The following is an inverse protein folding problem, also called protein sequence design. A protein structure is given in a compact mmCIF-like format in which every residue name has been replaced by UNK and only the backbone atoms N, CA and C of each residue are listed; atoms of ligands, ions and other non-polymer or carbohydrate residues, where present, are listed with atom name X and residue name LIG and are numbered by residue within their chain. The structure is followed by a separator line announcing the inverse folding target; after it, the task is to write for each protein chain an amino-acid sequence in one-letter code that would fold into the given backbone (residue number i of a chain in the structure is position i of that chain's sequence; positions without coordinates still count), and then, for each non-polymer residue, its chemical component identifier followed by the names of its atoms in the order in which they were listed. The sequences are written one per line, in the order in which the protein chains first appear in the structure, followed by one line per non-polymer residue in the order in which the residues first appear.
data_IF_742588235774
#
_entry.id   IF_742588235774
#
_cell.length_a   1.000
_cell.length_b   1.000
_cell.length_c   1.000
_cell.angle_alpha   90.00
_cell.angle_beta   90.00
_cell.angle_gamma   90.00
#
_symmetry.space_group_name_H-M   'P 1'
#
loop_
_entity.id
_entity.type
_entity.pdbx_description
1 polymer ?
#
# COMPACT_ATOMS: atom_id res chain seq x y z
N UNK A 1 -25.96 28.67 -0.43
CA UNK A 1 -25.73 28.32 0.61
C UNK A 1 -24.36 27.95 0.94
N UNK A 2 -23.59 28.70 2.22
CA UNK A 2 -21.93 28.27 2.55
C UNK A 2 -22.29 26.88 3.02
N UNK A 3 -21.43 26.32 3.06
CA UNK A 3 -21.68 25.18 3.83
C UNK A 3 -21.00 25.60 5.23
N UNK A 4 -21.73 24.94 6.22
CA UNK A 4 -21.54 25.49 7.67
C UNK A 4 -19.78 25.00 8.11
N UNK A 5 -18.89 25.67 8.57
CA UNK A 5 -18.06 25.73 9.25
C UNK A 5 -17.20 24.49 9.89
N UNK A 6 -18.48 23.45 10.37
CA UNK A 6 -18.20 22.46 11.38
C UNK A 6 -17.94 21.54 10.58
N UNK A 7 -18.16 21.61 9.13
CA UNK A 7 -18.14 19.89 8.42
C UNK A 7 -16.52 20.13 7.90
N UNK A 8 -15.79 21.72 7.76
CA UNK A 8 -14.40 21.43 7.15
C UNK A 8 -13.07 21.17 8.56
N UNK A 9 -13.56 21.29 9.66
CA UNK A 9 -12.80 21.02 10.76
C UNK A 9 -12.36 19.60 10.67
N UNK A 10 -12.46 18.67 10.49
CA UNK A 10 -12.15 17.82 10.69
C UNK A 10 -10.71 17.38 9.40
N UNK A 11 -10.71 17.58 8.24
CA UNK A 11 -9.58 17.91 7.59
C UNK A 11 -8.68 18.86 7.62
N UNK A 12 -9.17 19.95 8.23
CA UNK A 12 -7.84 21.17 8.80
C UNK A 12 -7.29 20.54 9.65
N UNK A 13 -8.28 19.70 10.74
CA UNK A 13 -7.70 19.64 12.14
C UNK A 13 -6.72 18.51 12.10
N UNK A 14 -6.87 17.19 11.04
CA UNK A 14 -5.91 16.68 10.29
C UNK A 14 -4.41 17.12 9.29
N UNK A 15 -5.02 17.69 8.76
CA UNK A 15 -3.98 18.48 8.03
C UNK A 15 -2.55 19.67 9.08
N UNK A 16 -3.00 19.94 10.03
CA UNK A 16 -2.76 20.68 10.99
C UNK A 16 -2.40 20.14 12.23
N UNK A 17 -1.84 18.89 11.91
CA UNK A 17 -0.93 17.89 12.90
C UNK A 17 -2.09 18.02 14.68
N UNK A 18 -3.36 18.72 14.61
CA UNK A 18 -4.38 17.89 15.56
C UNK A 18 -4.99 17.21 15.68
N UNK A 19 -5.24 16.25 14.99
CA UNK A 19 -5.22 14.80 14.51
C UNK A 19 -4.43 13.75 13.96
N UNK A 20 -3.66 12.77 14.61
CA UNK A 20 -2.66 11.88 13.92
C UNK A 20 -3.80 10.69 12.96
N UNK A 21 -2.45 10.71 11.89
CA UNK A 21 -3.53 10.05 10.51
C UNK A 21 -3.44 8.44 11.34
N UNK A 22 -2.73 8.11 11.86
CA UNK A 22 -2.94 6.79 12.22
C UNK A 22 -3.00 6.56 13.30
N UNK A 23 -3.30 7.61 14.48
CA UNK A 23 -3.55 7.02 16.14
C UNK A 23 -5.04 5.99 15.84
N UNK A 24 -4.63 5.14 16.80
CA UNK A 24 -5.66 4.28 17.53
C UNK A 24 -7.52 4.54 17.24
N UNK A 25 -7.91 2.91 17.44
CA UNK A 25 -9.24 2.66 17.50
C UNK A 25 -10.45 3.81 17.23
N UNK A 26 -10.08 4.70 17.94
CA UNK A 26 -10.91 5.70 17.81
C UNK A 26 -10.93 6.26 16.59
N UNK A 27 -10.20 6.39 15.77
CA UNK A 27 -10.39 7.07 14.65
C UNK A 27 -10.83 6.84 13.14
N UNK A 28 -11.69 5.41 13.48
CA UNK A 28 -12.69 5.47 12.14
C UNK A 28 -13.82 6.65 12.23
N UNK A 29 -14.36 7.10 13.24
CA UNK A 29 -14.98 8.21 12.94
C UNK A 29 -14.36 10.02 12.67
N UNK A 30 -13.32 9.83 12.81
CA UNK A 30 -12.52 10.59 12.20
C UNK A 30 -11.71 10.52 10.74
N UNK A 31 -12.15 9.51 10.39
CA UNK A 31 -11.84 8.86 8.89
C UNK A 31 -13.20 9.28 8.12
N UNK A 32 -14.33 8.81 8.72
CA UNK A 32 -15.92 9.47 7.90
C UNK A 32 -16.07 10.40 8.51
N UNK A 33 -15.61 11.50 9.02
CA UNK A 33 -15.98 12.80 9.27
C UNK A 33 -14.74 13.51 7.41
N UNK A 34 -13.51 12.73 7.54
CA UNK A 34 -12.56 13.36 5.93
C UNK A 34 -13.46 12.88 4.97
N UNK A 35 -13.76 11.64 4.85
CA UNK A 35 -14.44 11.11 3.48
C UNK A 35 -15.68 11.80 3.06
N UNK A 36 -16.65 12.08 4.37
CA UNK A 36 -17.73 12.80 3.85
C UNK A 36 -17.67 14.86 3.86
N UNK A 37 -16.25 14.83 4.01
CA UNK A 37 -15.89 16.25 4.04
C UNK A 37 -16.13 16.74 2.55
N UNK A 38 -16.91 17.72 2.47
CA UNK A 38 -17.27 19.04 1.13
C UNK A 38 -15.37 18.73 0.63
N UNK A 39 -15.30 18.68 -0.91
CA UNK A 39 -14.13 18.91 -1.34
C UNK A 39 -14.57 19.86 -2.30
N UNK A 40 -13.37 21.18 -1.36
CA UNK A 40 -13.60 22.48 -2.49
C UNK A 40 -11.77 23.22 -2.01
N UNK A 41 -11.92 24.55 -3.17
CA UNK A 41 -10.44 24.81 -3.83
C UNK A 41 -9.76 24.91 -2.13
N UNK A 42 -10.36 25.17 -0.56
CA UNK A 42 -9.18 25.19 0.33
C UNK A 42 -8.85 23.95 0.91
N UNK A 43 -9.47 23.03 0.72
CA UNK A 43 -9.02 21.29 0.87
C UNK A 43 -8.28 21.34 -0.24
N UNK A 44 -8.31 21.42 -1.19
CA UNK A 44 -7.09 21.09 -2.32
C UNK A 44 -5.91 21.76 -2.41
N UNK A 45 -6.05 23.36 -1.84
CA UNK A 45 -4.96 24.00 -1.81
C UNK A 45 -4.38 23.32 -0.26
N UNK A 46 -4.90 23.12 0.84
CA UNK A 46 -4.14 22.80 1.75
C UNK A 46 -3.48 20.92 1.70
N UNK A 47 -3.99 20.34 1.13
CA UNK A 47 -3.88 18.96 0.57
C UNK A 47 -2.35 19.16 0.03
N UNK A 48 -2.31 20.32 -1.52
CA UNK A 48 -1.45 20.72 -2.11
C UNK A 48 0.04 21.03 -1.25
N UNK A 49 -0.35 21.94 0.04
CA UNK A 49 0.63 22.61 0.80
C UNK A 49 1.11 21.25 1.57
N UNK A 50 0.96 20.50 2.10
CA UNK A 50 0.78 19.27 3.00
C UNK A 50 1.81 18.24 2.57
N UNK A 51 1.57 17.98 1.20
CA UNK A 51 2.51 16.96 -0.13
C UNK A 51 3.52 18.05 -0.44
N UNK A 52 3.99 19.02 -0.25
CA UNK A 52 5.68 19.51 -0.36
C UNK A 52 5.86 19.94 1.08
N UNK A 53 5.34 19.55 1.89
CA UNK A 53 5.75 20.35 3.67
C UNK A 53 7.25 19.14 3.84
N UNK A 54 8.19 20.03 4.51
CA UNK A 54 9.40 19.20 5.01
C UNK A 54 9.28 18.23 6.04
N UNK A 55 8.17 18.17 6.90
CA UNK A 55 7.65 17.07 7.78
C UNK A 55 6.81 16.02 6.80
N UNK A 56 7.33 14.85 7.25
CA UNK A 56 7.28 13.42 7.24
C UNK A 56 5.34 13.24 7.13
N UNK A 57 5.34 13.43 8.77
CA UNK A 57 3.77 13.45 9.06
C UNK A 57 2.94 13.96 8.51
N UNK A 58 3.27 15.17 8.04
CA UNK A 58 2.56 16.55 7.49
C UNK A 58 2.20 15.65 5.93
N UNK A 59 3.45 15.35 4.79
CA UNK A 59 3.03 14.67 3.98
C UNK A 59 2.24 13.76 3.86
N UNK A 60 2.43 12.67 4.65
CA UNK A 60 1.60 11.64 5.25
C UNK A 60 0.13 11.78 4.85
N UNK A 61 0.09 13.06 5.97
CA UNK A 61 -1.75 13.50 6.80
C UNK A 61 -2.18 14.19 4.89
N UNK A 62 -1.51 14.50 4.29
CA UNK A 62 -2.43 15.13 2.78
C UNK A 62 -2.75 13.91 2.33
N UNK A 63 -1.61 12.51 2.11
CA UNK A 63 -2.00 11.37 1.19
C UNK A 63 -2.73 10.45 2.06
N UNK A 64 -3.25 10.65 3.30
CA UNK A 64 -4.14 9.82 3.67
C UNK A 64 -5.50 10.95 3.31
N UNK A 65 -5.50 11.99 3.17
CA UNK A 65 -7.13 12.55 2.87
C UNK A 65 -7.29 12.15 1.34
N UNK A 66 -6.00 11.78 1.04
CA UNK A 66 -6.45 11.30 -0.69
C UNK A 66 -7.23 10.24 -0.79
N UNK A 67 -6.25 9.27 0.21
CA UNK A 67 -7.08 7.91 0.44
C UNK A 67 -8.15 7.66 0.69
N UNK A 68 -8.41 8.19 1.54
CA UNK A 68 -9.83 8.57 2.17
C UNK A 68 -10.71 9.10 1.53
N UNK A 69 -10.59 10.07 0.61
CA UNK A 69 -11.50 10.22 -0.30
C UNK A 69 -12.62 8.93 -1.58
N UNK A 70 -11.58 7.68 -1.89
CA UNK A 70 -11.62 7.27 -2.94
C UNK A 70 -13.32 6.46 -2.50
N UNK A 71 -13.73 6.09 -1.00
CA UNK A 71 -14.61 5.46 -1.49
C UNK A 71 -16.34 6.15 -2.00
N UNK A 72 -16.06 7.31 -2.80
CA UNK A 72 -17.60 7.82 -2.66
C UNK A 72 -18.21 7.79 -4.26
N UNK A 73 -16.83 8.29 -4.61
CA UNK A 73 -16.62 8.17 -6.27
C UNK A 73 -15.68 9.05 -7.09
N UNK A 74 -15.14 8.46 -8.38
CA UNK A 74 -13.92 9.18 -9.14
C UNK A 74 -13.78 10.67 -8.82
N UNK A 75 -15.64 10.87 -9.36
CA UNK A 75 -15.53 12.30 -8.83
C UNK A 75 -15.08 13.56 -7.78
N UNK A 76 -14.74 12.76 -6.77
CA UNK A 76 -14.28 13.78 -5.43
C UNK A 76 -13.15 13.47 -5.69
N UNK A 77 -12.20 12.86 -6.33
CA UNK A 77 -10.59 12.83 -6.67
C UNK A 77 -10.41 13.60 -7.44
N UNK A 78 -11.48 14.33 -8.70
CA UNK A 78 -11.26 14.94 -10.02
C UNK A 78 -10.35 16.57 -9.69
N UNK A 79 -10.98 17.04 -8.34
CA UNK A 79 -9.96 18.40 -8.24
C UNK A 79 -8.57 17.69 -7.50
N UNK A 80 -8.37 16.89 -7.12
CA UNK A 80 -6.83 16.42 -6.58
C UNK A 80 -6.57 16.31 -8.04
N UNK A 81 -6.50 16.03 -9.32
CA UNK A 81 -5.96 15.44 -10.41
C UNK A 81 -4.66 16.56 -10.50
N UNK A 82 -4.99 17.45 -10.51
CA UNK A 82 -3.58 18.30 -10.51
C UNK A 82 -2.29 18.16 -9.64
N UNK A 83 -2.38 17.33 -8.45
CA UNK A 83 -1.65 16.88 -7.57
C UNK A 83 -1.09 15.84 -8.20
N UNK A 84 -1.32 14.80 -8.77
CA UNK A 84 -0.83 13.69 -9.39
C UNK A 84 0.23 13.72 -9.51
N UNK A 85 1.03 14.66 -10.40
CA UNK A 85 2.69 15.23 -10.48
C UNK A 85 3.52 15.23 -9.10
N UNK A 86 2.68 15.93 -8.02
CA UNK A 86 3.32 15.73 -6.87
C UNK A 86 3.39 14.24 -6.14
N UNK A 87 2.03 13.57 -6.08
CA UNK A 87 1.85 12.26 -5.33
C UNK A 87 2.88 11.29 -5.68
N UNK A 88 3.11 11.42 -7.73
CA UNK A 88 4.26 10.61 -8.03
C UNK A 88 5.54 10.64 -7.61
N UNK A 89 5.72 12.41 -7.24
CA UNK A 89 7.45 12.29 -6.69
C UNK A 89 7.62 12.09 -5.19
N UNK A 90 6.54 11.78 -4.68
CA UNK A 90 6.50 11.24 -3.15
C UNK A 90 6.77 9.83 -3.42
N UNK A 91 6.39 8.85 -4.60
CA UNK A 91 7.09 7.94 -4.52
C UNK A 91 8.27 7.48 -4.44
N UNK A 92 9.20 8.17 -4.45
CA UNK A 92 10.74 8.70 -4.23
C UNK A 92 11.27 9.27 -2.86
N UNK A 93 10.33 9.40 -1.92
CA UNK A 93 10.56 9.63 -0.59
C UNK A 93 11.50 9.23 0.28
N UNK A 94 12.27 10.11 0.74
CA UNK A 94 13.46 9.64 1.79
C UNK A 94 12.94 8.68 2.95
N UNK A 95 11.39 9.00 3.18
CA UNK A 95 10.75 8.32 4.12
C UNK A 95 9.69 7.25 3.71
N UNK A 96 10.08 6.01 4.39
CA UNK A 96 9.69 4.84 3.57
C UNK A 96 7.83 4.96 3.88
N UNK A 97 7.15 5.24 4.83
CA UNK A 97 6.00 5.28 5.67
C UNK A 97 5.73 6.52 4.18
N UNK A 98 5.88 7.49 4.00
CA UNK A 98 5.52 8.20 2.57
C UNK A 98 5.49 7.99 0.98
N UNK A 99 6.14 6.92 0.82
CA UNK A 99 6.59 6.63 -0.47
C UNK A 99 5.28 4.79 -0.24
N UNK A 100 5.07 4.76 0.93
CA UNK A 100 3.85 3.54 1.10
C UNK A 100 2.44 4.19 0.71
N UNK A 101 2.19 5.39 1.93
CA UNK A 101 1.24 6.18 1.18
C UNK A 101 0.82 6.45 0.12
N UNK A 102 2.09 7.31 -0.33
CA UNK A 102 1.97 7.62 -2.01
C UNK A 102 1.65 6.34 -3.09
N UNK A 103 2.33 5.36 -2.60
CA UNK A 103 1.99 4.47 -3.62
C UNK A 103 0.00 3.97 -3.31
N UNK A 104 -0.27 4.05 -2.62
CA UNK A 104 -1.95 3.96 -2.00
C UNK A 104 -2.60 5.27 -2.50
N UNK A 105 -2.16 6.02 -2.63
CA UNK A 105 -2.85 7.24 -3.43
C UNK A 105 -2.90 7.20 -4.91
N UNK A 106 -1.71 6.82 -4.81
CA UNK A 106 -1.44 6.89 -7.04
C UNK A 106 -2.28 5.91 -7.26
N UNK A 107 -2.40 4.71 -6.77
CA UNK A 107 -3.20 3.35 -7.15
C UNK A 107 -4.36 3.73 -7.50
N UNK A 108 -4.89 5.54 -6.85
CA UNK A 108 -6.95 5.81 -7.42
C UNK A 108 -6.55 6.39 -8.14
N UNK A 109 -5.37 7.55 -8.69
CA UNK A 109 -5.45 8.46 -9.61
C UNK A 109 -4.98 8.08 -10.89
N UNK A 110 -4.21 7.09 -11.00
CA UNK A 110 -3.79 6.52 -11.85
C UNK A 110 -3.34 5.27 -12.54
N UNK A 111 -4.19 4.55 -12.07
CA UNK A 111 -4.73 2.79 -12.15
C UNK A 111 -3.81 2.42 -13.60
N UNK A 112 -3.45 3.37 -14.87
CA UNK A 112 -2.71 2.59 -15.98
C UNK A 112 -1.89 2.50 -15.61
N UNK A 113 -1.29 3.64 -15.19
CA UNK A 113 0.22 3.53 -15.27
C UNK A 113 0.85 3.25 -13.31
N UNK A 114 0.05 2.35 -12.38
CA UNK A 114 0.06 2.03 -11.61
C UNK A 114 0.89 0.97 -11.40
N UNK A 115 0.79 -0.24 -12.25
CA UNK A 115 1.49 -1.55 -12.65
C UNK A 115 3.09 -1.23 -12.90
N UNK A 116 3.78 0.12 -13.37
CA UNK A 116 5.06 0.09 -13.70
C UNK A 116 5.70 0.50 -11.94
N UNK A 117 4.91 1.67 -11.42
CA UNK A 117 5.47 1.89 -9.93
C UNK A 117 5.36 0.64 -9.04
N UNK A 118 4.11 -0.18 -9.00
CA UNK A 118 4.00 -1.83 -8.13
C UNK A 118 5.42 -2.30 -8.31
N UNK A 119 5.82 -1.87 -10.01
CA UNK A 119 6.65 -3.22 -9.55
C UNK A 119 8.49 -2.87 -9.34
N UNK A 120 8.14 -1.37 -9.56
CA UNK A 120 9.84 -0.69 -8.59
C UNK A 120 9.35 -1.05 -7.23
N UNK A 121 8.58 -0.70 -6.65
CA UNK A 121 8.16 -1.24 -5.24
C UNK A 121 8.17 -2.65 -4.69
N UNK A 122 8.32 -3.32 -5.83
CA UNK A 122 9.05 -4.89 -5.07
C UNK A 122 10.53 -4.87 -4.73
N UNK A 123 11.07 -3.77 -4.64
CA UNK A 123 12.15 -3.80 -5.16
C UNK A 123 12.89 -2.46 -3.94
N UNK A 124 11.69 -2.06 -3.37
CA UNK A 124 12.17 -0.83 -2.18
C UNK A 124 12.60 -1.66 -0.60
N UNK A 125 13.67 -0.55 -0.47
CA UNK A 125 14.44 -1.12 0.73
C UNK A 125 13.51 -1.51 2.13
N UNK A 126 12.52 -0.54 2.13
CA UNK A 126 11.78 -1.07 3.02
C UNK A 126 10.70 -2.41 2.87
N UNK A 127 10.80 -3.55 3.47
CA UNK A 127 9.61 -4.83 3.52
C UNK A 127 8.57 -4.35 3.53
N UNK A 128 8.06 -3.46 4.10
CA UNK A 128 6.58 -3.33 3.98
C UNK A 128 6.04 -2.82 3.13
N UNK A 129 6.93 -1.76 2.11
CA UNK A 129 6.56 -1.30 0.78
C UNK A 129 6.65 -2.29 -0.09
N UNK A 130 7.52 -3.66 -0.10
CA UNK A 130 7.73 -4.71 -0.90
C UNK A 130 6.34 -5.21 -1.00
N UNK A 131 5.93 -5.64 0.78
CA UNK A 131 4.73 -6.19 1.02
C UNK A 131 3.20 -5.33 0.40
N UNK A 132 3.21 -4.47 0.39
CA UNK A 132 2.16 -3.27 -0.14
C UNK A 132 1.69 -3.61 -1.66
N UNK A 133 3.39 -3.86 -2.15
CA UNK A 133 3.54 -3.65 -3.60
C UNK A 133 2.82 -5.20 -4.13
N UNK A 134 2.98 -6.79 -3.44
CA UNK A 134 2.71 -7.77 -3.72
C UNK A 134 1.53 -7.59 -3.17
N UNK A 135 0.71 -7.55 -2.29
CA UNK A 135 -1.25 -6.96 -2.30
C UNK A 135 -1.67 -6.08 -3.26
N UNK A 136 -1.08 -5.09 -3.92
CA UNK A 136 -1.85 -4.78 -4.89
C UNK A 136 -1.80 -5.54 -6.12
N UNK A 137 -0.75 -6.07 -6.46
CA UNK A 137 -0.68 -7.11 -7.43
C UNK A 137 -1.54 -8.45 -7.22
N UNK A 138 -1.98 -8.92 -5.96
CA UNK A 138 -3.18 -9.55 -5.23
C UNK A 138 -4.19 -9.70 -5.99
N UNK A 139 -4.15 -7.93 -5.40
CA UNK A 139 -5.83 -7.17 -5.70
C UNK A 139 -5.93 -7.42 -7.42
N UNK A 140 -5.28 -7.29 -8.21
CA UNK A 140 -5.10 -6.89 -9.86
C UNK A 140 -5.98 -8.70 -9.93
N UNK A 141 -5.58 -9.25 -9.61
CA UNK A 141 -5.85 -10.71 -10.04
C UNK A 141 -5.36 -11.04 -11.50
N UNK A 142 -4.21 -10.31 -11.72
CA UNK A 142 -3.55 -10.61 -13.29
C UNK A 142 -2.53 -11.57 -13.73
N UNK A 143 -2.72 -12.73 -14.00
CA UNK A 143 -1.76 -13.31 -14.55
C UNK A 143 -0.45 -13.38 -15.00
N UNK A 144 -0.60 -12.11 -15.85
CA UNK A 144 0.84 -11.70 -16.33
C UNK A 144 1.79 -10.96 -14.81
N UNK A 145 1.38 -11.35 -13.77
CA UNK A 145 2.13 -10.58 -12.75
C UNK A 145 2.46 -12.07 -12.02
N UNK A 146 2.20 -13.69 -12.21
CA UNK A 146 2.56 -14.57 -11.82
C UNK A 146 4.43 -15.06 -11.62
N UNK A 147 5.18 -14.48 -12.99
CA UNK A 147 6.91 -14.01 -12.63
C UNK A 147 7.21 -13.60 -11.88
N UNK A 148 6.62 -12.26 -11.99
CA UNK A 148 7.28 -11.41 -11.07
C UNK A 148 6.96 -11.56 -9.32
N UNK A 149 5.67 -12.70 -9.11
CA UNK A 149 5.15 -12.38 -7.52
C UNK A 149 5.92 -14.05 -7.15
N UNK A 150 6.31 -14.65 -8.02
CA UNK A 150 7.56 -16.05 -7.89
C UNK A 150 8.64 -15.36 -7.13
N UNK A 151 9.16 -14.06 -7.84
CA UNK A 151 10.58 -13.67 -7.76
C UNK A 151 10.45 -13.46 -6.01
N UNK A 152 9.56 -12.46 -5.08
CA UNK A 152 9.49 -12.53 -4.23
C UNK A 152 9.50 -13.92 -2.96
N UNK A 153 9.75 -15.34 -3.66
CA UNK A 153 9.77 -16.57 -2.88
C UNK A 153 11.21 -16.45 -1.59
N UNK A 154 11.52 -15.40 -2.10
CA UNK A 154 13.28 -14.95 -1.32
C UNK A 154 13.48 -14.26 -0.36
N UNK A 155 12.17 -13.53 -0.45
CA UNK A 155 11.98 -11.98 0.26
C UNK A 155 12.43 -12.06 2.13
N UNK A 156 13.55 -11.56 2.25
CA UNK A 156 13.79 -11.76 3.90
C UNK A 156 13.06 -10.79 4.80
N UNK A 157 12.03 -9.78 4.11
CA UNK A 157 11.51 -9.28 5.35
C UNK A 157 10.08 -10.06 5.70
N UNK A 158 10.54 -10.26 7.47
CA UNK A 158 9.85 -10.71 8.48
C UNK A 158 8.67 -9.37 9.25
N UNK A 159 7.73 -10.05 9.81
CA UNK A 159 6.99 -9.42 11.00
C UNK A 159 6.17 -10.24 12.13
N UNK A 160 5.93 -10.12 13.51
CA UNK A 160 5.52 -10.78 14.52
C UNK A 160 4.08 -11.08 14.26
N UNK A 161 3.37 -12.10 13.74
CA UNK A 161 2.49 -12.47 13.74
C UNK A 161 1.79 -12.43 15.09
N UNK A 162 0.44 -12.45 15.47
CA UNK A 162 -0.50 -12.67 16.59
C UNK A 162 -0.67 -13.72 17.26
N UNK A 163 0.05 -14.90 16.80
CA UNK A 163 0.89 -16.01 17.85
C UNK A 163 2.55 -16.13 18.41
N UNK A 164 2.41 -14.48 18.41
CA UNK A 164 4.19 -14.24 18.60
C UNK A 164 5.48 -14.23 18.28
N UNK A 165 5.02 -14.95 17.01
CA UNK A 165 5.97 -15.90 15.66
C UNK A 165 6.72 -15.15 14.90
N UNK A 166 7.63 -14.58 14.16
CA UNK A 166 8.22 -14.20 13.08
C UNK A 166 7.75 -14.96 12.31
N UNK A 167 6.92 -13.94 10.84
CA UNK A 167 7.11 -15.02 9.99
C UNK A 167 7.87 -14.33 8.10
N UNK A 168 7.81 -14.89 7.61
CA UNK A 168 8.51 -13.52 5.96
C UNK A 168 7.05 -13.80 5.53
N UNK A 169 6.91 -12.40 5.72
CA UNK A 169 5.32 -11.45 5.16
C UNK A 169 5.42 -11.84 3.94
N UNK A 170 6.21 -11.08 2.74
CA UNK A 170 6.42 -10.83 1.94
C UNK A 170 6.51 -11.82 1.13
N UNK A 171 6.91 -13.01 1.37
CA UNK A 171 7.19 -14.82 1.26
C UNK A 171 5.28 -15.13 0.98
N UNK A 172 5.18 -14.97 2.05
CA UNK A 172 3.49 -15.02 2.16
C UNK A 172 2.03 -14.94 1.42
N UNK A 173 2.40 -13.49 1.46
CA UNK A 173 1.65 -12.96 0.77
C UNK A 173 1.91 -12.91 -1.20
N UNK A 174 2.78 -12.97 -1.18
CA UNK A 174 3.39 -13.55 -2.46
C UNK A 174 2.66 -14.67 -3.01
N UNK A 175 3.00 -15.89 -1.82
CA UNK A 175 2.33 -17.20 -1.90
C UNK A 175 0.93 -17.25 -2.45
N UNK A 176 0.25 -16.58 -1.35
CA UNK A 176 -1.42 -16.24 -1.47
C UNK A 176 -1.63 -15.90 -2.79
N UNK A 177 -1.01 -14.75 -3.15
CA UNK A 177 -1.44 -14.03 -4.51
C UNK A 177 -0.89 -15.26 -5.56
N UNK A 178 0.05 -16.06 -5.55
CA UNK A 178 0.14 -16.64 -6.58
C UNK A 178 -1.26 -17.67 -6.77
N UNK A 179 -1.64 -18.46 -5.55
CA UNK A 179 -2.45 -18.92 -5.16
C UNK A 179 -4.09 -18.66 -5.81
N UNK A 180 -4.33 -17.35 -5.49
CA UNK A 180 -5.07 -16.72 -6.08
C UNK A 180 -5.30 -16.16 -7.49
N UNK A 181 -4.17 -16.20 -8.25
CA UNK A 181 -4.40 -16.42 -9.80
C UNK A 181 -4.44 -17.47 -10.17
N UNK A 182 -3.77 -18.15 -9.74
CA UNK A 182 -3.56 -20.03 -10.16
C UNK A 182 -5.05 -20.39 -9.91
N UNK A 183 -6.50 -20.04 -9.12
CA UNK A 183 -7.27 -20.56 -8.48
C UNK A 183 -6.84 -21.92 -7.88
N UNK A 184 -6.14 -21.93 -7.36
CA UNK A 184 -5.74 -23.32 -6.58
C UNK A 184 -4.79 -23.22 -5.21
N UNK A 185 -4.88 -23.87 -4.21
CA UNK A 185 -3.97 -24.02 -3.20
C UNK A 185 -2.77 -24.98 -4.15
N UNK A 186 -2.24 -24.31 -2.89
CA UNK A 186 -0.59 -25.39 -2.94
C UNK A 186 -0.23 -25.72 -1.36
N UNK A 187 -0.89 -26.85 -0.88
CA UNK A 187 -0.12 -27.34 0.77
C UNK A 187 1.09 -27.81 0.21
N UNK A 188 1.61 -26.89 1.78
CA UNK A 188 3.16 -27.26 1.79
C UNK A 188 3.68 -27.11 3.26
N UNK A 189 4.51 -28.30 3.52
CA UNK A 189 5.44 -28.13 5.17
C UNK A 189 5.45 -26.48 5.49
N UNK A 190 5.12 -26.00 6.47
CA UNK A 190 5.83 -25.03 7.07
C UNK A 190 7.09 -25.49 7.32
N UNK A 191 8.25 -24.33 7.42
CA UNK A 191 9.32 -24.43 8.17
C UNK A 191 9.54 -23.32 8.53
N UNK A 192 11.43 -23.45 9.30
CA UNK A 192 11.97 -22.25 9.56
C UNK A 192 13.06 -21.79 9.01
N UNK A 193 13.50 -20.49 8.99
CA UNK A 193 14.62 -19.95 8.25
C UNK A 193 15.48 -18.83 9.40
N UNK A 194 16.81 -18.94 9.61
CA UNK A 194 17.26 -17.96 10.43
C UNK A 194 17.47 -16.69 9.25
N UNK A 195 16.72 -15.55 9.86
CA UNK A 195 16.70 -14.31 9.09
C UNK A 195 17.81 -13.48 10.17
N UNK A 196 18.88 -13.26 10.21
CA UNK A 196 19.97 -11.94 11.14
C UNK A 196 19.83 -12.47 12.62
N UNK A 197 19.52 -13.96 12.48
CA UNK A 197 19.50 -14.58 13.88
C UNK A 197 18.14 -14.39 14.68
N UNK A 198 17.01 -14.68 13.59
CA UNK A 198 15.81 -14.61 14.08
C UNK A 198 15.06 -15.56 13.70
N UNK A 199 14.38 -16.86 13.95
CA UNK A 199 13.67 -17.82 13.16
C UNK A 199 12.79 -17.51 12.96
N UNK A 200 12.41 -17.22 11.54
CA UNK A 200 11.27 -16.84 10.60
C UNK A 200 10.31 -18.61 10.13
N UNK A 201 9.03 -17.83 10.11
CA UNK A 201 8.41 -19.39 9.52
C UNK A 201 8.34 -18.77 8.30
N UNK A 202 7.84 -19.75 7.37
CA UNK A 202 7.14 -19.39 6.12
C UNK A 202 6.67 -21.10 5.57
N UNK A 203 6.10 -20.79 4.62
CA UNK A 203 5.71 -22.39 3.93
C UNK A 203 6.22 -22.40 2.61
N UNK A 204 6.94 -23.92 2.49
CA UNK A 204 7.77 -24.00 1.67
C UNK A 204 6.95 -23.45 -0.05
N UNK A 205 7.83 -23.73 -0.53
CA UNK A 205 7.35 -22.92 -2.24
C UNK A 205 7.78 -24.48 -3.59
N UNK A 206 8.35 -25.25 -2.85
CA UNK A 206 8.52 -26.27 -3.87
C UNK A 206 7.62 -27.06 -4.22
N UNK A 207 6.32 -26.91 -4.03
CA UNK A 207 4.62 -27.32 -4.65
C UNK A 207 4.20 -26.26 -6.04
N UNK A 208 4.68 -25.12 -6.11
CA UNK A 208 4.63 -23.92 -6.36
C UNK A 208 5.23 -23.83 -7.42
N UNK A 209 6.54 -24.44 -7.22
CA UNK A 209 7.56 -23.55 -8.18
C UNK A 209 7.47 -24.93 -9.31
N UNK A 210 7.02 -26.24 -8.77
CA UNK A 210 6.58 -27.49 -9.48
C UNK A 210 5.75 -27.31 -10.13
N UNK A 211 4.59 -26.68 -9.78
CA UNK A 211 3.68 -26.11 -11.18
C UNK A 211 4.10 -25.05 -11.31
N UNK A 212 4.58 -24.03 -11.42
CA UNK A 212 4.59 -22.89 -12.44
C UNK A 212 5.78 -23.20 -13.52
N UNK A 213 6.59 -24.34 -13.21
CA UNK A 213 7.40 -24.79 -14.19
C UNK A 213 6.62 -25.88 -15.22
N UNK A 214 5.92 -26.74 -14.72
CA UNK A 214 5.30 -27.54 -15.44
C UNK A 214 4.09 -26.75 -16.39
N UNK A 215 3.72 -25.33 -15.70
CA UNK A 215 3.08 -24.30 -16.65
C UNK A 215 3.34 -23.44 -17.58
N UNK A 216 5.01 -23.64 -17.94
CA UNK A 216 5.81 -22.64 -18.45
C UNK A 216 6.06 -21.54 -18.17
N UNK A 217 5.44 -21.35 -16.79
CA UNK A 217 5.67 -20.12 -16.09
C UNK A 217 7.05 -19.99 -15.91
N UNK A 218 8.26 -18.78 -16.48
CA UNK A 218 9.80 -18.48 -16.15
C UNK A 218 9.32 -17.27 -14.95
N UNK A 219 9.60 -18.04 -13.81
CA UNK A 219 10.24 -17.23 -12.68
C UNK A 219 11.68 -17.32 -13.25
N UNK A 220 12.46 -15.91 -12.68
CA UNK A 220 13.60 -15.58 -13.05
C UNK A 220 13.89 -15.95 -11.22
N UNK A 221 14.72 -16.75 -11.33
CA UNK A 221 15.96 -17.43 -10.30
C UNK A 221 16.50 -16.78 -9.74
#
# INVERSE_FOLDING_TARGET
MTPSSSSRRPVYDLLTGRIAPYASEGDSIQFDRIVNAPVDDETVGLVAECLVDSDAETRRAGLFVLAGLQDDSAQRLEPFRPLLSRIRALLLDNEASVRCDALMAFAYFDPDDLGAAVHEFLTDPSGRNRLQAVRILDAERNPTNLPTLLTMSVDPYHEENRDAREWLVVREAAREAVEHVALRTFPAPLEEEDIEGVSCLYHLWDPLWQWAAKSGIKGQA
#
